data_IF_088283516395
#
_entry.id   IF_088283516395
#
_cell.length_a   1.000
_cell.length_b   1.000
_cell.length_c   1.000
_cell.angle_alpha   90.00
_cell.angle_beta   90.00
_cell.angle_gamma   90.00
#
_symmetry.space_group_name_H-M   'P 1'
#
loop_
_entity.id
_entity.type
_entity.pdbx_description
1 polymer ?
#
# COMPACT_ATOMS: atom_id res chain seq x y z
N UNK A 1 -1.01 21.75 -23.25
CA UNK A 1 -1.15 20.38 -23.12
C UNK A 1 -1.44 19.95 -21.76
N UNK A 2 -2.48 19.55 -20.89
CA UNK A 2 -2.00 19.11 -19.62
C UNK A 2 -0.77 17.92 -19.35
N UNK A 3 0.17 17.60 -18.73
CA UNK A 3 0.76 17.03 -18.36
C UNK A 3 -0.15 16.05 -18.40
N UNK A 4 -0.40 14.44 -18.00
CA UNK A 4 -0.99 13.60 -17.60
C UNK A 4 -0.60 13.23 -16.20
N UNK A 5 -1.16 13.47 -15.23
CA UNK A 5 -0.64 13.14 -13.85
C UNK A 5 -0.34 11.53 -13.64
N UNK A 6 0.48 10.89 -13.16
CA UNK A 6 0.82 9.81 -13.54
C UNK A 6 0.27 9.04 -12.31
N UNK A 7 -0.81 7.80 -12.90
CA UNK A 7 -1.57 7.12 -11.98
C UNK A 7 -0.46 5.92 -11.50
N UNK A 8 -0.14 6.08 -10.26
CA UNK A 8 0.66 5.54 -9.97
C UNK A 8 0.18 3.99 -8.48
N UNK A 9 0.15 3.43 -8.50
CA UNK A 9 -0.15 2.35 -7.32
C UNK A 9 0.96 1.57 -5.96
N UNK A 10 0.40 1.84 -4.81
CA UNK A 10 1.30 1.57 -3.75
C UNK A 10 0.85 0.35 -3.08
N UNK A 11 1.59 -0.42 -3.05
CA UNK A 11 1.21 -1.62 -2.46
C UNK A 11 2.44 -1.24 -1.21
N UNK A 12 1.91 -1.54 -0.34
CA UNK A 12 2.48 -1.79 1.19
C UNK A 12 2.69 -2.85 1.74
N UNK A 13 3.96 -3.66 2.06
CA UNK A 13 4.25 -4.87 2.99
C UNK A 13 4.08 -4.28 4.91
N UNK A 14 2.93 -3.97 5.21
CA UNK A 14 2.59 -3.91 6.21
C UNK A 14 3.63 -4.47 7.78
N UNK A 15 3.41 -6.21 7.78
CA UNK A 15 4.29 -6.56 8.70
C UNK A 15 6.24 -5.58 8.62
N UNK A 16 6.46 -5.63 7.28
CA UNK A 16 7.95 -4.82 7.35
C UNK A 16 8.11 -3.23 7.45
N UNK A 17 6.76 -2.34 6.92
CA UNK A 17 6.95 -1.12 6.74
C UNK A 17 6.70 -0.36 8.14
N UNK A 18 5.63 -0.81 8.97
CA UNK A 18 4.72 -0.28 9.77
C UNK A 18 6.08 -0.78 11.14
N UNK A 19 6.60 -1.13 11.37
CA UNK A 19 7.66 -1.90 12.63
C UNK A 19 8.26 -0.73 12.93
N UNK A 20 8.12 -0.74 14.45
CA UNK A 20 8.70 0.95 15.09
C UNK A 20 10.03 1.25 14.59
N UNK A 21 10.94 0.44 14.56
CA UNK A 21 12.12 0.86 14.45
C UNK A 21 12.17 1.33 12.88
N UNK A 22 11.46 1.61 12.19
CA UNK A 22 11.45 2.81 10.78
C UNK A 22 11.01 4.12 10.90
N UNK A 23 9.60 4.05 12.06
CA UNK A 23 9.39 5.26 12.79
C UNK A 23 8.54 5.98 11.81
N UNK A 24 7.93 4.85 10.79
CA UNK A 24 7.27 5.43 9.53
C UNK A 24 5.76 5.46 9.89
N UNK A 25 4.89 6.42 10.23
CA UNK A 25 3.53 6.56 9.79
C UNK A 25 2.69 6.96 8.57
N UNK A 26 1.52 6.07 8.81
CA UNK A 26 0.81 5.94 7.81
C UNK A 26 0.37 6.67 7.12
N UNK A 27 0.11 7.99 7.50
CA UNK A 27 -0.18 9.30 7.52
C UNK A 27 0.84 10.01 6.23
N UNK A 28 2.14 9.76 6.84
CA UNK A 28 3.02 10.30 5.79
C UNK A 28 3.14 9.96 4.49
N UNK A 29 2.89 8.52 4.42
CA UNK A 29 2.88 7.46 2.84
C UNK A 29 1.57 8.39 2.45
N UNK A 30 0.52 8.55 2.81
CA UNK A 30 -0.72 8.59 2.17
C UNK A 30 -0.48 10.06 1.97
N UNK A 31 -0.46 11.14 2.64
CA UNK A 31 0.31 12.47 2.12
C UNK A 31 1.31 12.71 0.51
N UNK A 32 2.01 11.99 0.75
CA UNK A 32 3.02 11.76 -0.20
C UNK A 32 2.73 11.00 -1.92
N UNK A 33 1.22 10.15 -1.47
CA UNK A 33 0.75 9.13 -2.49
C UNK A 33 0.05 10.36 -2.63
N UNK A 34 -1.26 11.22 -2.23
CA UNK A 34 -2.20 12.14 -2.62
C UNK A 34 -1.51 12.90 -3.90
N UNK A 35 -0.47 13.28 -4.04
CA UNK A 35 0.47 14.56 -5.01
C UNK A 35 0.21 13.66 -5.89
N UNK A 36 0.34 12.51 -6.17
CA UNK A 36 0.13 11.71 -7.91
C UNK A 36 -1.19 11.03 -7.97
N UNK A 37 -2.09 11.10 -7.03
CA UNK A 37 -3.87 10.92 -7.83
C UNK A 37 -4.03 8.97 -7.51
N UNK A 38 -3.51 8.60 -6.23
CA UNK A 38 -3.08 7.13 -6.29
C UNK A 38 -4.19 6.42 -5.52
N UNK A 39 -4.30 4.82 -5.59
CA UNK A 39 -4.91 4.05 -4.93
C UNK A 39 -3.40 3.58 -4.26
N UNK A 40 -3.86 3.26 -3.07
CA UNK A 40 -2.67 2.62 -1.39
C UNK A 40 -3.35 1.53 -1.41
N UNK A 41 -2.67 0.07 -1.32
CA UNK A 41 -3.10 -0.72 -0.55
C UNK A 41 -2.38 -1.29 0.46
N UNK A 42 -2.65 -1.42 1.93
CA UNK A 42 -1.57 -2.21 3.12
C UNK A 42 -2.10 -3.35 3.08
N UNK A 43 -1.16 -4.42 2.84
CA UNK A 43 -1.34 -6.05 3.14
C UNK A 43 -0.66 -6.30 4.34
N UNK A 44 -1.87 -6.91 4.99
CA UNK A 44 -1.46 -7.40 6.19
C UNK A 44 -2.12 -8.85 6.73
N UNK A 45 -1.24 -9.47 7.77
CA UNK A 45 -1.58 -10.50 8.46
C UNK A 45 -3.23 -10.75 9.25
N UNK A 46 -3.81 -11.66 9.30
CA UNK A 46 -4.97 -12.07 9.78
C UNK A 46 -5.05 -11.12 11.42
N UNK A 47 -3.42 -11.55 12.26
CA UNK A 47 -3.41 -11.33 13.19
C UNK A 47 -3.24 -9.88 13.63
N UNK A 48 -3.39 -8.71 12.76
CA UNK A 48 -3.22 -7.71 12.94
C UNK A 48 -4.00 -6.66 13.90
N UNK A 49 -3.61 -6.00 15.01
CA UNK A 49 -4.53 -4.96 15.80
C UNK A 49 -5.07 -4.27 14.71
N UNK A 50 -6.52 -3.98 15.23
CA UNK A 50 -8.08 -3.73 14.75
C UNK A 50 -7.61 -2.50 14.34
N UNK A 51 -6.88 -1.76 15.10
CA UNK A 51 -6.81 0.26 15.67
C UNK A 51 -5.91 0.35 14.39
N UNK A 52 -4.89 -0.63 13.90
CA UNK A 52 -4.30 -0.05 12.85
C UNK A 52 -5.06 -0.32 10.92
N UNK A 53 -6.02 -1.43 11.52
CA UNK A 53 -6.83 -0.87 9.97
C UNK A 53 -7.66 0.32 10.11
N UNK A 54 -8.29 0.81 11.13
CA UNK A 54 -8.84 2.26 11.51
C UNK A 54 -7.80 3.04 10.36
N UNK A 55 -6.48 3.14 11.55
CA UNK A 55 -5.31 4.25 11.60
C UNK A 55 -5.34 3.95 9.69
N UNK A 56 -5.53 2.88 9.07
CA UNK A 56 -4.97 2.89 7.05
C UNK A 56 -6.31 2.98 6.76
N UNK A 57 -7.62 3.22 7.32
CA UNK A 57 -8.57 3.61 6.54
C UNK A 57 -8.99 5.14 6.67
N UNK A 58 -8.86 5.75 7.82
CA UNK A 58 -8.58 7.12 8.09
C UNK A 58 -7.51 7.63 6.93
N UNK A 59 -6.73 7.42 6.69
CA UNK A 59 -5.32 8.01 5.99
C UNK A 59 -5.98 7.38 4.65
N UNK A 60 -7.07 7.14 3.68
CA UNK A 60 -7.15 7.01 2.82
C UNK A 60 -6.80 5.71 1.75
N UNK A 61 -5.86 4.77 2.61
CA UNK A 61 -5.43 3.41 2.17
C UNK A 61 -6.47 2.76 2.49
N UNK A 62 -6.37 1.39 1.38
CA UNK A 62 -7.26 0.57 1.36
C UNK A 62 -6.41 -0.96 1.95
N UNK A 63 -6.68 -1.68 3.27
CA UNK A 63 -5.96 -2.79 4.22
C UNK A 63 -6.53 -4.00 3.61
N UNK A 64 -5.73 -4.78 2.92
CA UNK A 64 -6.04 -5.85 2.78
C UNK A 64 -5.57 -7.15 3.57
N UNK A 65 -6.18 -7.95 4.03
CA UNK A 65 -6.20 -8.78 5.35
C UNK A 65 -6.24 -10.50 4.43
N UNK A 66 -4.95 -10.76 4.94
CA UNK A 66 -5.00 -12.46 4.10
C UNK A 66 -4.61 -13.27 5.50
N UNK A 67 -5.08 -14.07 5.46
CA UNK A 67 -4.76 -15.44 5.82
C UNK A 67 -3.48 -16.32 5.36
N UNK A 68 -2.16 -16.21 5.94
CA UNK A 68 -1.02 -16.74 4.82
C UNK A 68 0.13 -16.02 4.99
N UNK A 69 1.09 -16.24 3.80
CA UNK A 69 2.19 -15.31 3.58
C UNK A 69 2.23 -14.16 3.13
N UNK A 70 2.19 -13.12 3.68
CA UNK A 70 1.70 -11.58 3.53
C UNK A 70 2.76 -11.32 2.42
N UNK A 71 4.12 -11.97 2.42
CA UNK A 71 5.14 -11.23 0.96
C UNK A 71 4.29 -12.05 -0.05
N UNK A 72 3.78 -12.80 -0.35
CA UNK A 72 2.79 -13.47 -1.15
C UNK A 72 2.21 -12.89 -1.88
N UNK A 73 1.14 -12.35 -0.81
CA UNK A 73 0.13 -11.48 -1.30
C UNK A 73 0.28 -10.00 -1.83
N UNK A 74 1.60 -9.45 -1.37
CA UNK A 74 1.62 -8.18 -1.57
C UNK A 74 2.35 -8.26 -3.51
N UNK A 75 2.42 -9.55 -3.68
CA UNK A 75 3.67 -10.05 -4.89
C UNK A 75 1.99 -9.89 -5.82
N UNK A 76 1.16 -10.91 -5.58
CA UNK A 76 -0.04 -11.39 -6.32
C UNK A 76 -1.18 -9.64 -6.42
N UNK A 77 -1.11 -8.79 -5.68
CA UNK A 77 -1.91 -7.67 -5.19
C UNK A 77 -1.07 -7.02 -6.65
N UNK A 78 -0.30 -6.85 -6.34
CA UNK A 78 0.34 -5.76 -7.15
C UNK A 78 0.83 -6.28 -8.93
N UNK A 79 0.67 -7.77 -9.12
CA UNK A 79 0.10 -8.30 -10.17
C UNK A 79 -1.40 -7.94 -10.84
N UNK A 80 -1.82 -8.43 -10.00
CA UNK A 80 -2.89 -7.58 -10.37
C UNK A 80 -3.37 -6.23 -11.03
N UNK A 81 -2.91 -5.45 -10.33
CA UNK A 81 -2.94 -3.90 -10.93
C UNK A 81 -2.26 -3.76 -12.05
N UNK A 82 -0.87 -4.43 -12.23
CA UNK A 82 -0.31 -4.10 -13.56
C UNK A 82 -1.43 -4.65 -14.34
N UNK A 83 -2.08 -5.91 -14.71
CA UNK A 83 -3.25 -6.64 -15.16
C UNK A 83 -4.07 -5.98 -16.23
N UNK A 84 -5.14 -4.62 -14.77
CA UNK A 84 -5.82 -4.17 -15.18
C UNK A 84 -5.86 -2.54 -15.82
N UNK A 85 -4.76 -2.25 -15.58
CA UNK A 85 -4.03 -0.73 -16.06
C UNK A 85 -2.84 -0.55 -16.93
N UNK A 86 -2.78 -0.70 -17.89
CA UNK A 86 -1.56 -0.34 -19.14
C UNK A 86 -0.83 0.83 -18.67
N UNK A 87 -1.48 1.90 -18.14
CA UNK A 87 -0.76 3.22 -17.69
C UNK A 87 -0.29 3.19 -15.61
N UNK A 88 -0.51 2.66 -15.51
CA UNK A 88 -0.57 2.45 -14.04
C UNK A 88 1.23 2.54 -13.29
N UNK A 89 2.26 3.00 -13.12
CA UNK A 89 3.65 2.62 -12.84
C UNK A 89 2.98 2.54 -11.25
N UNK A 90 4.02 1.29 -10.79
CA UNK A 90 4.53 0.63 -9.61
C UNK A 90 5.35 0.75 -8.39
N UNK A 91 5.12 1.27 -6.82
CA UNK A 91 5.65 1.47 -5.96
C UNK A 91 5.57 0.23 -5.09
N UNK A 92 6.40 -0.83 -4.93
CA UNK A 92 5.83 -1.50 -4.01
C UNK A 92 6.89 -1.44 -2.77
N UNK A 93 6.37 -0.84 -1.45
CA UNK A 93 7.53 -0.61 -0.43
C UNK A 93 7.52 -2.13 0.31
N UNK A 94 8.88 -2.42 0.03
CA UNK A 94 9.35 -4.07 0.63
C UNK A 94 10.75 -3.74 1.47
N UNK A 95 10.80 -3.82 2.73
CA UNK A 95 11.70 -4.11 3.96
C UNK A 95 12.49 -5.27 3.81
N UNK A 96 13.53 -5.46 3.89
CA UNK A 96 14.07 -6.85 3.99
C UNK A 96 13.77 -7.17 5.51
#
# INVERSE_FOLDING_TARGET
MREKVPRIGLIVNGPNVLLKRFNVKIKDISSRLLSFGKIGKVVLSHNINPKLIETILESGLEPVIINGRVDVAVAVEAMKKISWHWQLEMLIFYLL
#
